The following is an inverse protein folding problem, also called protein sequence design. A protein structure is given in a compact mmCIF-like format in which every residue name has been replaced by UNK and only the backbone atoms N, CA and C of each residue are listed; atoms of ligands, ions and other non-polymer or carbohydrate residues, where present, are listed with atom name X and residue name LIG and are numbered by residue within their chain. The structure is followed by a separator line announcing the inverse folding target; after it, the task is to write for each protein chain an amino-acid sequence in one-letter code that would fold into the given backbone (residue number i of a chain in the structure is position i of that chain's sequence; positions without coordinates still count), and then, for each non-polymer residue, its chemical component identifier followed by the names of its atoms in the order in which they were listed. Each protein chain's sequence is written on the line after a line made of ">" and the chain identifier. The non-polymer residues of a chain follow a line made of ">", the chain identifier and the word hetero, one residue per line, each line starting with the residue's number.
data_IF_439754896723
#
_entry.id   IF_439754896723
#
_cell.length_a   1.000
_cell.length_b   1.000
_cell.length_c   1.000
_cell.angle_alpha   90.00
_cell.angle_beta   90.00
_cell.angle_gamma   90.00
#
_symmetry.space_group_name_H-M   'P 1'
#
loop_
_entity.id
_entity.type
_entity.pdbx_description
1 polymer ?
#
# COMPACT_ATOMS: atom_id res chain seq x y z
N UNK A 1 -9.10 17.71 -33.76
CA UNK A 1 -10.25 16.52 -33.01
C UNK A 1 -9.39 15.17 -32.61
N UNK A 2 -8.88 14.74 -33.16
CA UNK A 2 -8.31 13.66 -32.93
C UNK A 2 -7.61 13.60 -32.19
N UNK A 3 -6.34 15.07 -32.31
CA UNK A 3 -5.50 15.33 -31.57
C UNK A 3 -5.77 16.16 -30.29
N UNK A 4 -6.64 16.19 -30.15
CA UNK A 4 -7.16 17.45 -29.16
C UNK A 4 -7.81 16.35 -27.90
N UNK A 5 -7.81 15.41 -27.99
CA UNK A 5 -8.10 14.67 -27.35
C UNK A 5 -7.12 13.97 -26.11
N UNK A 6 -6.04 13.58 -26.77
CA UNK A 6 -4.82 13.37 -26.43
C UNK A 6 -4.03 14.13 -25.73
N UNK A 7 -4.24 15.87 -25.65
CA UNK A 7 -3.41 17.01 -24.93
C UNK A 7 -4.03 16.34 -24.01
N UNK A 8 -5.32 16.73 -23.49
CA UNK A 8 -6.55 16.75 -22.73
C UNK A 8 -6.07 15.98 -21.43
N UNK A 9 -5.99 14.28 -21.67
CA UNK A 9 -5.90 13.27 -21.11
C UNK A 9 -4.13 13.41 -20.43
N UNK A 10 -3.02 13.98 -21.33
CA UNK A 10 -1.41 14.16 -21.40
C UNK A 10 -1.57 15.30 -20.03
N UNK A 11 -2.17 16.22 -20.03
CA UNK A 11 -2.06 17.58 -18.83
C UNK A 11 -2.55 16.77 -17.52
N UNK A 12 -3.74 16.25 -17.62
CA UNK A 12 -4.67 15.51 -16.71
C UNK A 12 -3.59 14.81 -16.16
N UNK A 13 -2.79 13.59 -16.61
CA UNK A 13 -2.03 13.02 -16.22
C UNK A 13 -0.78 13.38 -15.81
N UNK A 14 -0.32 14.62 -15.88
CA UNK A 14 0.61 15.24 -15.83
C UNK A 14 0.14 15.98 -14.05
N UNK A 15 -0.80 16.76 -13.94
CA UNK A 15 -1.12 16.63 -12.89
C UNK A 15 -1.42 16.11 -11.84
N UNK A 16 -1.74 14.27 -12.24
CA UNK A 16 -2.27 13.47 -11.58
C UNK A 16 -0.81 13.11 -10.68
N UNK A 17 0.56 12.91 -11.63
CA UNK A 17 2.00 12.51 -11.65
C UNK A 17 2.66 13.78 -10.85
N UNK A 18 2.71 15.22 -11.03
CA UNK A 18 2.69 16.26 -10.30
C UNK A 18 1.86 16.24 -8.59
N UNK A 19 0.77 15.89 -8.64
CA UNK A 19 0.54 15.79 -7.27
C UNK A 19 1.02 14.56 -6.12
N UNK A 20 1.29 13.19 -7.00
CA UNK A 20 2.29 12.11 -6.61
C UNK A 20 3.39 12.55 -6.24
N UNK A 21 4.13 13.89 -6.65
CA UNK A 21 5.29 14.53 -6.74
C UNK A 21 5.15 15.73 -5.81
N UNK A 22 4.28 15.29 -4.25
CA UNK A 22 4.75 15.67 -3.22
C UNK A 22 6.01 15.90 -2.72
N UNK A 23 6.62 16.73 -2.14
CA UNK A 23 8.08 17.11 -1.72
C UNK A 23 8.73 15.86 -1.00
N UNK A 24 7.54 15.20 -0.08
CA UNK A 24 8.40 13.93 0.46
C UNK A 24 7.95 12.87 -0.47
N UNK A 25 7.46 12.81 -1.39
CA UNK A 25 7.92 11.42 -2.69
C UNK A 25 9.59 11.63 -3.49
N UNK A 26 9.87 12.76 -3.96
CA UNK A 26 10.54 13.46 -4.54
C UNK A 26 11.91 13.37 -3.67
N UNK A 27 11.98 13.38 -2.05
CA UNK A 27 13.07 12.96 -1.26
C UNK A 27 12.91 11.48 -1.15
N UNK A 28 14.27 11.01 -1.80
CA UNK A 28 14.57 9.08 -1.24
C UNK A 28 14.35 9.39 0.48
N UNK A 29 14.92 10.26 1.24
CA UNK A 29 14.80 9.83 2.94
C UNK A 29 13.26 9.66 3.29
N UNK A 30 12.52 10.48 3.02
CA UNK A 30 11.16 10.47 3.23
C UNK A 30 9.90 9.61 2.64
N UNK A 31 10.49 9.10 0.88
CA UNK A 31 9.86 8.55 -0.09
C UNK A 31 9.74 7.33 0.92
N UNK A 32 10.69 6.69 1.09
CA UNK A 32 10.90 5.12 1.49
C UNK A 32 9.76 5.05 3.21
N UNK A 33 10.26 6.15 3.78
CA UNK A 33 8.80 6.18 4.93
C UNK A 33 7.63 6.60 4.69
N UNK A 34 7.26 7.32 3.80
CA UNK A 34 5.76 7.01 3.23
C UNK A 34 5.74 5.54 2.87
N UNK A 35 6.48 5.19 1.74
CA UNK A 35 5.91 3.80 1.28
C UNK A 35 5.13 2.98 2.44
N UNK A 36 6.28 3.07 3.71
CA UNK A 36 6.47 1.91 4.44
C UNK A 36 5.01 2.46 5.40
N UNK A 37 4.69 3.85 5.72
CA UNK A 37 3.73 4.21 6.65
C UNK A 37 2.06 3.81 5.72
N UNK A 38 2.37 3.98 4.21
CA UNK A 38 1.11 3.80 3.59
C UNK A 38 1.23 1.99 3.47
N UNK A 39 1.77 1.31 3.56
CA UNK A 39 1.73 -0.18 3.50
C UNK A 39 1.26 -0.44 4.98
N UNK A 40 1.56 0.05 5.78
CA UNK A 40 1.77 -0.30 7.39
C UNK A 40 -0.22 -0.03 7.83
N UNK A 41 -0.50 0.83 7.03
CA UNK A 41 -1.64 1.54 7.30
C UNK A 41 -2.85 0.35 6.52
N UNK A 42 -2.70 0.18 5.24
CA UNK A 42 -3.35 -0.55 4.65
C UNK A 42 -3.68 -2.00 4.38
N UNK A 43 -2.08 -2.45 5.19
CA UNK A 43 -2.20 -3.88 5.77
C UNK A 43 -3.09 -3.65 6.72
N UNK A 44 -2.67 -3.44 7.46
CA UNK A 44 -3.43 -3.09 9.00
C UNK A 44 -5.28 -3.46 8.55
N UNK A 45 -5.56 -2.52 7.34
CA UNK A 45 -6.92 -2.69 6.95
C UNK A 45 -7.18 -4.03 6.37
N UNK A 46 -6.13 -4.80 5.52
CA UNK A 46 -6.97 -5.70 4.75
C UNK A 46 -6.83 -7.10 5.90
N UNK A 47 -5.64 -7.26 6.72
CA UNK A 47 -5.58 -8.06 7.78
C UNK A 47 -6.46 -8.82 8.52
N UNK A 48 -7.45 -7.47 9.52
CA UNK A 48 -7.75 -7.04 10.41
C UNK A 48 -9.36 -7.04 10.26
N UNK A 49 -10.48 -7.88 10.51
CA UNK A 49 -11.85 -8.28 10.67
C UNK A 49 -12.30 -6.64 11.31
N UNK A 50 -13.34 -6.32 10.67
CA UNK A 50 -14.50 -4.95 10.78
C UNK A 50 -15.30 -5.72 12.14
N UNK A 51 -15.68 -7.18 12.46
CA UNK A 51 -16.13 -7.58 13.67
C UNK A 51 -15.67 -7.30 14.98
N UNK A 52 -14.31 -6.51 15.16
CA UNK A 52 -13.54 -6.59 16.38
C UNK A 52 -14.77 -5.28 16.99
N UNK A 53 -15.53 -5.85 18.39
CA UNK A 53 -15.99 -4.87 18.93
C UNK A 53 -15.86 -3.79 19.52
N UNK A 54 -14.34 -3.19 19.69
CA UNK A 54 -13.90 -2.30 20.53
C UNK A 54 -13.55 -1.60 19.05
N UNK A 55 -13.75 -0.16 19.94
CA UNK A 55 -13.28 1.10 19.00
C UNK A 55 -12.44 1.48 18.76
N UNK A 56 -11.01 0.43 19.28
CA UNK A 56 -9.64 0.82 19.21
C UNK A 56 -9.14 -0.55 18.47
N UNK A 57 -10.24 -1.03 17.21
CA UNK A 57 -9.23 -1.79 16.69
C UNK A 57 -8.82 -1.67 15.84
N UNK A 58 -7.33 -2.44 15.55
CA UNK A 58 -6.23 -1.93 14.78
C UNK A 58 -6.96 -1.23 13.35
N UNK A 59 -7.90 -1.93 12.56
CA UNK A 59 -8.58 -1.40 10.89
C UNK A 59 -9.15 -0.15 11.75
N UNK A 60 -9.52 0.02 12.30
CA UNK A 60 -10.41 1.43 12.90
C UNK A 60 -9.27 2.68 12.99
N UNK A 61 -8.44 2.51 13.47
CA UNK A 61 -7.32 3.14 13.66
C UNK A 61 -6.38 3.63 12.74
N UNK A 62 -6.30 2.64 12.03
CA UNK A 62 -5.57 3.33 10.56
C UNK A 62 -6.47 3.79 9.67
N UNK A 63 -7.92 3.67 9.31
CA UNK A 63 -8.66 4.41 8.98
C UNK A 63 -8.94 5.99 9.45
N UNK A 64 -8.94 5.96 11.17
CA UNK A 64 -8.57 7.20 11.06
C UNK A 64 -7.82 8.10 11.04
N UNK A 65 -6.44 7.37 11.17
CA UNK A 65 -5.24 7.81 10.76
C UNK A 65 -4.79 8.44 9.16
N UNK A 66 -5.69 7.59 8.43
CA UNK A 66 -5.33 7.84 7.36
C UNK A 66 -6.49 9.17 6.85
N UNK A 67 -7.58 9.01 7.43
CA UNK A 67 -8.59 10.30 7.19
C UNK A 67 -8.00 11.29 7.65
N UNK A 68 -7.45 11.25 9.25
CA UNK A 68 -6.87 12.64 9.58
C UNK A 68 -5.53 13.31 8.81
N UNK A 69 -4.71 12.32 8.21
CA UNK A 69 -3.53 12.81 7.54
C UNK A 69 -3.83 13.24 5.53
N UNK A 70 -5.39 13.18 5.30
CA UNK A 70 -5.94 13.43 4.30
C UNK A 70 -6.43 14.88 4.25
N UNK A 71 -7.04 14.91 5.67
CA UNK A 71 -7.98 15.99 5.84
C UNK A 71 -7.65 17.55 5.82
N UNK A 72 -6.16 17.59 5.78
CA UNK A 72 -5.59 18.89 5.58
C UNK A 72 -4.95 19.49 4.29
N UNK A 73 -4.98 17.75 3.35
CA UNK A 73 -4.94 18.37 2.02
C UNK A 73 -6.26 18.41 0.97
N UNK A 74 -7.29 17.73 1.61
CA UNK A 74 -8.92 17.80 1.21
C UNK A 74 -9.08 19.18 1.57
N UNK A 75 -8.69 19.21 2.52
CA UNK A 75 -9.25 20.94 3.06
C UNK A 75 -8.09 22.03 2.23
N UNK A 76 -7.63 21.90 1.92
CA UNK A 76 -6.77 22.60 0.91
C UNK A 76 -6.83 22.50 -0.42
N UNK A 77 -7.96 21.36 -1.12
CA UNK A 77 -7.88 21.11 -2.39
C UNK A 77 -6.88 20.58 -3.33
N UNK A 78 -5.72 20.13 -2.22
CA UNK A 78 -4.03 19.93 -3.07
C UNK A 78 -4.67 18.10 -3.62
N UNK A 79 -5.77 17.69 -2.53
CA UNK A 79 -6.32 16.38 -2.79
C UNK A 79 -7.34 16.16 -3.32
N UNK A 80 -8.25 15.76 -4.24
CA UNK A 80 -9.51 16.26 -4.85
C UNK A 80 -10.11 15.04 -4.53
N UNK A 81 -11.42 14.63 -4.35
CA UNK A 81 -12.08 13.59 -4.61
C UNK A 81 -11.88 12.44 -5.52
N UNK A 82 -11.98 12.67 -7.09
CA UNK A 82 -11.18 12.23 -7.80
C UNK A 82 -10.20 11.32 -7.61
N UNK A 83 -8.57 11.98 -6.80
CA UNK A 83 -7.84 11.72 -6.68
C UNK A 83 -7.23 10.42 -5.23
N UNK A 84 -8.64 10.82 -4.06
CA UNK A 84 -8.78 9.85 -3.46
C UNK A 84 -9.64 8.43 -4.04
N UNK A 85 -10.62 8.86 -4.61
CA UNK A 85 -11.11 7.30 -5.74
C UNK A 85 -10.18 6.72 -6.67
N UNK A 86 -9.41 7.31 -6.70
CA UNK A 86 -8.22 7.02 -8.07
C UNK A 86 -7.64 5.98 -7.10
N UNK A 87 -6.98 6.40 -6.06
CA UNK A 87 -6.11 5.70 -5.57
C UNK A 87 -6.85 4.73 -4.38
N UNK A 88 -8.08 4.63 -4.18
CA UNK A 88 -9.17 3.50 -3.65
C UNK A 88 -9.18 2.57 -4.78
N UNK A 89 -9.68 2.97 -6.44
CA UNK A 89 -9.40 2.07 -6.79
C UNK A 89 -8.26 1.28 -7.49
N UNK A 90 -7.37 1.70 -7.68
CA UNK A 90 -5.46 1.05 -7.44
C UNK A 90 -6.01 -0.01 -6.52
N UNK A 91 -6.01 0.17 -5.27
CA UNK A 91 -6.16 -1.11 -4.07
C UNK A 91 -7.10 -2.22 -4.76
N UNK A 92 -8.15 -1.56 -5.37
CA UNK A 92 -9.39 -2.64 -5.59
C UNK A 92 -8.96 -3.89 -6.86
N UNK A 93 -8.45 -3.15 -7.74
CA UNK A 93 -8.42 -3.58 -8.98
C UNK A 93 -6.94 -4.43 -9.13
N UNK A 94 -6.05 -3.15 -8.96
CA UNK A 94 -4.49 -3.83 -9.20
C UNK A 94 -4.55 -5.22 -8.82
N UNK A 95 -5.13 -6.03 -7.48
CA UNK A 95 -4.56 -7.24 -7.30
C UNK A 95 -5.64 -8.19 -7.70
N UNK A 96 -6.68 -7.82 -8.24
CA UNK A 96 -7.41 -8.52 -9.27
C UNK A 96 -6.92 -8.80 -10.34
N UNK A 97 -6.48 -7.90 -11.75
CA UNK A 97 -5.63 -7.91 -12.52
C UNK A 97 -4.35 -8.60 -12.17
N UNK A 98 -3.76 -8.75 -11.39
CA UNK A 98 -2.53 -9.12 -11.13
C UNK A 98 -2.65 -10.57 -10.60
N UNK A 99 -3.68 -11.06 -9.98
CA UNK A 99 -3.70 -12.54 -10.02
C UNK A 99 -4.16 -12.93 -11.11
N UNK A 100 -5.60 -12.55 -11.75
CA UNK A 100 -5.80 -12.84 -12.96
C UNK A 100 -4.62 -13.10 -14.06
N UNK A 101 -3.91 -12.10 -14.22
CA UNK A 101 -2.60 -12.44 -15.00
C UNK A 101 -1.48 -13.39 -14.63
N UNK A 102 -1.11 -12.95 -13.48
CA UNK A 102 0.19 -13.54 -12.98
C UNK A 102 0.04 -14.63 -11.79
N UNK A 103 -1.28 -15.07 -11.18
CA UNK A 103 -1.43 -16.30 -10.55
C UNK A 103 -1.88 -17.43 -11.50
N UNK A 104 -1.97 -18.36 -10.49
CA UNK A 104 -2.30 -19.95 -11.30
C UNK A 104 -4.02 -19.92 -11.53
N UNK A 105 -4.56 -18.96 -10.76
CA UNK A 105 -6.20 -18.94 -10.55
C UNK A 105 -6.66 -17.69 -11.08
N UNK A 106 -7.75 -17.48 -11.33
CA UNK A 106 -8.60 -16.35 -11.92
C UNK A 106 -9.46 -16.65 -10.87
N UNK A 107 -9.64 -14.75 -10.09
CA UNK A 107 -10.76 -14.96 -9.38
C UNK A 107 -12.46 -14.98 -9.49
N UNK A 108 -12.52 -16.04 -8.96
CA UNK A 108 -14.14 -15.76 -9.06
C UNK A 108 -15.23 -14.28 -8.69
N UNK A 109 -16.49 -14.36 -9.45
CA UNK A 109 -17.51 -13.43 -9.54
C UNK A 109 -17.52 -13.44 -7.61
N UNK A 110 -17.70 -14.05 -7.13
CA UNK A 110 -17.72 -14.20 -5.37
C UNK A 110 -16.98 -13.91 -4.99
N UNK A 111 -15.60 -13.91 -5.08
CA UNK A 111 -14.21 -13.14 -5.22
C UNK A 111 -14.13 -11.66 -5.28
N UNK A 112 -14.45 -11.43 -6.54
CA UNK A 112 -14.36 -9.94 -6.96
C UNK A 112 -15.41 -9.10 -6.21
N UNK A 113 -16.77 -9.70 -5.86
CA UNK A 113 -17.56 -8.95 -4.93
C UNK A 113 -17.21 -8.73 -3.57
N UNK A 114 -16.36 -9.47 -3.20
CA UNK A 114 -16.28 -9.54 -1.69
C UNK A 114 -15.08 -8.71 -1.66
N UNK A 115 -14.14 -8.47 -2.43
CA UNK A 115 -13.13 -7.39 -2.69
C UNK A 115 -13.56 -5.99 -2.55
N UNK A 116 -14.34 -5.52 -4.29
CA UNK A 116 -15.32 -4.90 -4.01
C UNK A 116 -16.18 -4.19 -2.66
N UNK A 117 -16.67 -4.81 -2.02
CA UNK A 117 -17.46 -4.88 -1.21
C UNK A 117 -16.85 -4.13 0.00
N UNK A 118 -15.48 -4.94 0.52
CA UNK A 118 -14.57 -4.44 1.62
C UNK A 118 -13.83 -2.93 1.05
N UNK A 119 -13.58 -3.07 -0.15
CA UNK A 119 -12.47 -1.62 -0.71
C UNK A 119 -13.86 -0.13 -0.63
N UNK A 120 -14.95 -0.78 -0.78
CA UNK A 120 -15.90 0.13 -1.34
C UNK A 120 -16.68 0.71 0.09
N UNK A 121 -16.25 -0.42 1.24
CA UNK A 121 -16.49 0.05 2.59
C UNK A 121 -15.78 0.66 3.17
N UNK A 122 -14.41 0.74 2.81
CA UNK A 122 -13.29 1.30 3.53
C UNK A 122 -13.25 2.60 3.03
N UNK A 123 -13.58 2.95 1.45
CA UNK A 123 -14.01 4.24 0.82
C UNK A 123 -15.07 5.18 1.64
N UNK A 124 -16.37 4.37 1.96
CA UNK A 124 -17.49 4.67 2.41
C UNK A 124 -17.13 5.47 3.95
N UNK A 125 -16.08 5.02 4.35
CA UNK A 125 -15.47 5.26 5.80
C UNK A 125 -14.55 6.33 5.89
N UNK A 126 -13.64 6.50 4.39
CA UNK A 126 -12.89 7.90 4.41
C UNK A 126 -13.77 8.31 4.25
N UNK A 127 -15.20 8.94 3.38
CA UNK A 127 -15.68 10.04 3.20
C UNK A 127 -14.90 9.79 1.57
N UNK A 128 -15.14 9.29 1.06
CA UNK A 128 -14.79 9.21 -0.46
C UNK A 128 -15.96 9.32 -1.37
N UNK A 129 -16.06 10.60 -2.32
CA UNK A 129 -17.65 10.64 -3.12
C UNK A 129 -17.40 10.19 -4.22
N UNK A 130 -18.20 9.33 -4.72
CA UNK A 130 -18.47 8.31 -5.91
C UNK A 130 -19.26 9.50 -6.78
N UNK A 131 -19.47 10.22 -7.10
CA UNK A 131 -20.63 11.15 -7.42
C UNK A 131 -20.36 11.00 -9.39
N UNK A 132 -18.90 10.79 -9.17
CA UNK A 132 -18.69 10.71 -10.59
C UNK A 132 -18.62 9.45 -11.75
N UNK A 133 -18.94 8.29 -10.38
CA UNK A 133 -19.29 6.85 -11.13
C UNK A 133 -20.59 6.73 -11.94
N UNK A 134 -21.63 6.01 -12.71
CA UNK A 134 -22.85 6.10 -13.26
C UNK A 134 -24.08 5.29 -11.76
N UNK A 135 -23.15 4.73 -10.83
CA UNK A 135 -24.02 4.43 -9.68
C UNK A 135 -23.60 5.66 -8.46
N UNK A 136 -23.17 6.37 -8.79
CA UNK A 136 -22.36 7.59 -7.67
C UNK A 136 -23.58 8.10 -6.64
N UNK A 137 -24.91 8.38 -7.34
CA UNK A 137 -26.12 9.22 -6.65
C UNK A 137 -26.74 7.77 -6.33
N UNK A 138 -27.41 6.52 -7.03
CA UNK A 138 -28.20 5.40 -7.09
C UNK A 138 -27.63 4.43 -6.10
N UNK A 139 -25.72 4.65 -5.43
CA UNK A 139 -25.65 3.66 -5.16
C UNK A 139 -25.36 2.49 -6.16
N UNK A 140 -24.31 1.76 -5.88
CA UNK A 140 -23.57 0.37 -6.85
C UNK A 140 -25.29 -0.46 -5.93
N UNK A 141 -25.31 -1.25 -6.34
CA UNK A 141 -25.94 -2.70 -6.28
C UNK A 141 -25.16 -3.37 -5.48
N UNK A 142 -24.42 -3.99 -5.88
CA UNK A 142 -23.39 -4.93 -4.82
C UNK A 142 -21.82 -4.31 -4.89
N UNK A 143 -20.90 -5.15 -4.46
CA UNK A 143 -19.45 -4.54 -4.93
C UNK A 143 -18.62 -5.43 -6.04
N UNK A 144 -19.55 -5.80 -6.84
CA UNK A 144 -18.93 -6.76 -8.32
C UNK A 144 -19.44 -5.24 -9.28
N UNK A 145 -20.44 -4.95 -9.30
CA UNK A 145 -21.16 -3.85 -9.89
C UNK A 145 -20.37 -2.83 -9.81
N UNK A 146 -20.02 -1.67 -8.32
CA UNK A 146 -19.07 -1.17 -7.98
C UNK A 146 -17.52 -1.16 -8.76
N UNK A 147 -17.05 -2.79 -8.73
CA UNK A 147 -15.73 -3.12 -9.30
C UNK A 147 -15.94 -2.54 -10.68
N UNK A 148 -16.90 -3.30 -11.27
CA UNK A 148 -17.20 -3.24 -12.94
C UNK A 148 -17.32 -1.08 -13.28
N UNK A 149 -17.61 -0.82 -12.50
CA UNK A 149 -18.01 0.96 -13.00
C UNK A 149 -16.64 1.20 -12.61
N UNK A 150 -15.63 1.07 -11.92
CA UNK A 150 -14.32 1.42 -11.79
C UNK A 150 -13.34 0.86 -12.82
N UNK A 151 -13.76 -0.02 -13.26
CA UNK A 151 -12.53 -0.89 -14.42
C UNK A 151 -13.09 -0.03 -16.05
N UNK A 152 -14.65 0.28 -15.88
CA UNK A 152 -14.87 1.19 -17.08
C UNK A 152 -14.12 2.73 -17.57
N UNK A 153 -13.71 3.09 -15.87
CA UNK A 153 -13.42 4.29 -15.33
C UNK A 153 -11.71 3.97 -15.68
N UNK A 154 -10.89 3.34 -15.26
CA UNK A 154 -9.77 2.93 -14.80
C UNK A 154 -8.76 2.41 -16.29
N UNK A 155 -8.83 2.93 -17.39
CA UNK A 155 -7.78 1.87 -17.79
C UNK A 155 -6.56 3.34 -17.79
N UNK A 156 -5.88 3.39 -16.99
CA UNK A 156 -5.18 4.08 -16.76
C UNK A 156 -3.98 4.13 -15.61
N UNK A 157 -3.51 2.54 -15.70
CA UNK A 157 -2.34 1.64 -14.59
C UNK A 157 -1.14 2.88 -14.60
N UNK A 158 -1.09 3.23 -13.08
CA UNK A 158 0.28 4.30 -13.02
C UNK A 158 0.77 3.49 -11.38
N UNK A 159 1.23 2.55 -11.10
CA UNK A 159 1.88 2.54 -9.55
C UNK A 159 3.48 1.65 -9.46
N UNK A 160 5.04 2.05 -10.41
CA UNK A 160 5.65 1.42 -10.27
C UNK A 160 7.01 2.05 -9.96
N UNK A 161 7.67 1.97 -8.91
CA UNK A 161 9.06 2.51 -8.45
C UNK A 161 9.93 1.81 -7.34
N UNK A 162 9.61 1.36 -6.61
CA UNK A 162 10.51 0.47 -5.24
C UNK A 162 10.71 -0.81 -5.67
N UNK A 163 10.62 -1.80 -6.43
CA UNK A 163 11.03 -3.18 -6.91
C UNK A 163 12.72 -3.37 -6.90
N UNK A 164 13.55 -2.28 -7.31
CA UNK A 164 14.84 -2.24 -7.47
C UNK A 164 15.47 -1.92 -5.87
N UNK A 165 14.86 -1.64 -5.07
CA UNK A 165 15.42 -1.19 -4.25
C UNK A 165 16.50 -1.97 -2.86
N UNK A 166 16.53 -2.90 -3.13
CA UNK A 166 16.73 -4.29 -2.76
C UNK A 166 17.41 -4.93 -3.71
N UNK A 167 17.93 -4.43 -5.01
CA UNK A 167 18.53 -5.20 -6.03
C UNK A 167 19.84 -4.20 -5.98
N UNK A 168 21.24 -5.06 -6.17
CA UNK A 168 23.10 -4.63 -6.65
C UNK A 168 22.17 -3.84 -7.95
N UNK A 169 23.43 -2.31 -7.79
CA UNK A 169 23.03 -1.70 -9.10
C UNK A 169 23.82 -2.10 -10.43
N UNK A 170 24.44 -3.53 -10.41
CA UNK A 170 24.75 -3.56 -11.42
C UNK A 170 23.84 -4.64 -12.00
N UNK A 171 22.58 -5.02 -11.48
CA UNK A 171 21.51 -5.81 -12.41
C UNK A 171 20.30 -5.04 -12.79
N UNK A 172 20.51 -3.78 -12.13
CA UNK A 172 19.25 -2.62 -12.58
C UNK A 172 19.13 -2.30 -13.99
N UNK A 173 19.80 -2.69 -15.17
CA UNK A 173 19.12 -2.78 -16.33
C UNK A 173 18.20 -4.01 -16.61
N UNK A 174 18.82 -5.12 -16.07
CA UNK A 174 17.59 -6.62 -16.41
C UNK A 174 16.79 -6.33 -15.63
N UNK A 175 16.41 -6.01 -14.60
CA UNK A 175 15.48 -5.72 -13.76
C UNK A 175 14.63 -4.94 -13.91
N UNK A 176 15.01 -3.61 -15.04
CA UNK A 176 14.00 -2.52 -15.21
C UNK A 176 13.73 -3.04 -16.47
N UNK A 177 14.01 -4.39 -17.47
CA UNK A 177 13.61 -5.34 -18.49
C UNK A 177 12.57 -5.94 -17.96
N UNK A 178 12.90 -6.62 -16.68
CA UNK A 178 12.05 -7.43 -16.28
C UNK A 178 10.61 -7.02 -15.85
N UNK A 179 10.99 -5.40 -15.19
CA UNK A 179 9.66 -4.81 -14.45
C UNK A 179 9.37 -3.81 -15.94
N UNK A 180 9.64 -3.81 -16.50
CA UNK A 180 8.91 -3.36 -18.00
C UNK A 180 8.00 -4.39 -18.59
N UNK A 181 8.44 -5.63 -18.63
CA UNK A 181 7.26 -6.84 -19.25
C UNK A 181 6.46 -6.20 -18.54
N UNK A 182 5.68 -6.47 -16.86
CA UNK A 182 5.07 -6.27 -16.05
C UNK A 182 3.89 -5.17 -16.48
N UNK A 183 4.12 -4.17 -17.00
CA UNK A 183 3.75 -2.41 -17.86
C UNK A 183 3.16 -3.06 -18.86
N UNK A 184 1.94 -2.28 -19.19
CA UNK A 184 1.27 -2.57 -20.32
C UNK A 184 2.21 -1.26 -21.04
N UNK A 185 1.98 -1.37 -22.48
CA UNK A 185 2.22 -0.25 -23.20
C UNK A 185 2.22 1.43 -23.15
N UNK A 186 1.50 1.57 -22.36
CA UNK A 186 0.61 3.31 -22.04
C UNK A 186 1.49 2.94 -20.89
N UNK A 187 1.62 2.67 -19.88
CA UNK A 187 2.26 2.86 -18.81
C UNK A 187 3.98 3.19 -18.60
N UNK A 188 4.13 1.80 -19.43
CA UNK A 188 5.72 2.00 -19.95
C UNK A 188 6.32 2.72 -20.79
N UNK A 189 4.98 3.84 -22.10
CA UNK A 189 5.68 4.78 -22.56
C UNK A 189 5.84 6.22 -21.53
N UNK A 190 4.36 6.03 -20.59
CA UNK A 190 4.40 7.42 -19.70
C UNK A 190 5.59 7.51 -18.64
N UNK A 191 5.82 6.31 -18.34
CA UNK A 191 7.04 6.41 -17.53
C UNK A 191 8.10 6.04 -17.97
N UNK A 192 8.50 6.99 -19.30
CA UNK A 192 10.00 6.35 -20.33
C UNK A 192 10.08 5.43 -19.99
N UNK A 193 9.75 3.91 -20.18
CA UNK A 193 10.70 3.09 -19.93
C UNK A 193 10.43 2.49 -21.60
N UNK A 194 11.91 2.15 -21.70
CA UNK A 194 12.09 1.48 -23.03
C UNK A 194 11.72 -0.51 -22.92
N UNK A 195 10.94 -0.43 -24.26
CA UNK A 195 10.40 -2.06 -24.65
C UNK A 195 11.28 -2.73 -23.63
N UNK A 196 10.84 -3.89 -23.29
CA UNK A 196 12.02 -5.26 -22.79
C UNK A 196 11.86 -5.86 -24.12
N UNK A 197 13.08 -5.94 -24.42
CA UNK A 197 13.83 -7.20 -25.60
C UNK A 197 13.09 -8.61 -25.96
N UNK A 198 12.75 -8.92 -26.70
CA UNK A 198 12.08 -10.24 -26.72
C UNK A 198 12.85 -11.32 -25.69
N UNK A 199 13.99 -11.80 -25.89
CA UNK A 199 14.75 -12.28 -24.39
C UNK A 199 14.02 -12.23 -23.43
N UNK A 200 14.06 -10.92 -22.77
CA UNK A 200 13.46 -10.88 -21.30
C UNK A 200 11.61 -11.06 -21.34
N UNK A 201 11.02 -10.59 -22.18
CA UNK A 201 9.88 -11.14 -22.34
C UNK A 201 9.53 -12.71 -22.09
N UNK A 202 10.48 -13.18 -23.12
CA UNK A 202 10.36 -14.53 -23.11
C UNK A 202 10.96 -15.56 -21.28
N UNK A 203 11.86 -14.91 -20.38
CA UNK A 203 12.60 -14.93 -19.30
C UNK A 203 11.57 -14.62 -18.61
N UNK A 204 10.60 -13.86 -18.75
CA UNK A 204 9.82 -13.13 -17.66
C UNK A 204 8.33 -14.11 -17.92
N UNK A 205 8.02 -14.55 -19.53
CA UNK A 205 7.02 -15.20 -19.28
C UNK A 205 7.38 -16.57 -19.10
N UNK A 206 8.18 -17.44 -18.88
CA UNK A 206 9.12 -18.56 -18.22
C UNK A 206 8.75 -18.73 -17.21
N UNK A 207 9.54 -17.50 -16.09
CA UNK A 207 9.41 -17.35 -15.02
C UNK A 207 8.41 -17.39 -14.21
N UNK A 208 6.60 -16.95 -14.77
CA UNK A 208 5.89 -16.83 -14.23
C UNK A 208 5.05 -18.03 -14.47
N UNK A 209 5.35 -18.67 -15.63
CA UNK A 209 4.57 -19.86 -15.70
C UNK A 209 5.24 -20.53 -14.61
N UNK A 210 6.20 -21.08 -14.70
CA UNK A 210 7.10 -21.98 -13.71
C UNK A 210 6.41 -21.57 -11.93
N UNK A 211 6.42 -20.47 -11.85
CA UNK A 211 5.50 -19.63 -10.33
C UNK A 211 4.33 -20.59 -10.33
N UNK A 212 3.77 -19.96 -11.57
CA UNK A 212 2.23 -20.42 -11.63
C UNK A 212 2.03 -22.36 -11.45
N UNK A 213 2.76 -22.98 -11.86
CA UNK A 213 2.86 -24.62 -11.83
C UNK A 213 3.12 -25.01 -10.45
N UNK A 214 4.79 -24.19 -9.93
CA UNK A 214 4.73 -23.97 -8.35
C UNK A 214 3.43 -24.52 -7.35
N UNK A 215 3.16 -23.14 -7.83
CA UNK A 215 1.84 -22.69 -6.58
C UNK A 215 0.62 -23.56 -6.74
N UNK A 216 0.53 -23.98 -7.97
CA UNK A 216 -0.60 -24.64 -7.87
C UNK A 216 -0.54 -26.49 -7.23
N UNK A 217 0.46 -26.82 -7.79
CA UNK A 217 1.08 -28.21 -7.67
C UNK A 217 1.68 -28.67 -6.00
N UNK A 218 2.59 -28.00 -5.93
CA UNK A 218 3.86 -27.68 -5.21
C UNK A 218 3.37 -27.05 -3.90
N UNK A 219 2.61 -26.21 -3.52
CA UNK A 219 1.98 -25.71 -2.34
C UNK A 219 0.57 -25.52 -1.63
N UNK A 220 0.67 -26.53 -1.36
CA UNK A 220 -0.73 -26.78 -0.85
C UNK A 220 -1.65 -26.08 0.18
N UNK A 221 -3.05 -26.24 0.28
CA UNK A 221 -3.45 -25.05 1.74
C UNK A 221 -2.60 -24.82 2.71
N UNK A 222 -2.23 -23.63 2.72
CA UNK A 222 -1.54 -23.26 3.88
C UNK A 222 -2.29 -23.41 5.14
N UNK A 223 -2.12 -24.05 6.26
CA UNK A 223 -2.33 -24.12 7.44
C UNK A 223 -2.52 -23.19 8.05
N UNK A 224 -3.63 -22.99 9.10
CA UNK A 224 -3.66 -21.55 10.12
C UNK A 224 -2.08 -21.07 10.65
N UNK A 225 -1.55 -21.90 11.32
CA UNK A 225 -0.25 -22.30 12.03
C UNK A 225 1.17 -21.27 10.81
N UNK A 226 0.80 -21.35 9.56
CA UNK A 226 1.59 -20.88 8.76
C UNK A 226 1.20 -19.49 8.26
N UNK A 227 0.14 -19.17 8.20
CA UNK A 227 -0.37 -17.94 7.99
C UNK A 227 0.97 -16.95 8.19
N UNK A 228 0.47 -16.32 6.64
CA UNK A 228 1.19 -15.25 6.61
C UNK A 228 0.50 -13.90 7.40
N UNK A 229 1.14 -13.45 8.58
CA UNK A 229 0.95 -12.32 8.86
C UNK A 229 1.75 -11.34 9.24
N UNK A 230 2.13 -9.98 8.69
CA UNK A 230 2.77 -9.10 8.12
C UNK A 230 3.14 -8.03 9.86
N UNK A 231 1.93 -8.23 10.72
CA UNK A 231 2.41 -7.17 11.78
C UNK A 231 2.12 -8.22 12.85
N UNK A 232 2.63 -7.80 13.99
CA UNK A 232 2.68 -8.42 15.57
C UNK A 232 1.01 -9.08 15.88
N UNK A 233 0.84 -10.37 16.15
CA UNK A 233 -0.21 -10.38 17.02
C UNK A 233 -1.19 -9.96 18.04
N UNK A 234 0.02 -9.72 18.66
CA UNK A 234 -0.30 -9.06 20.27
C UNK A 234 0.33 -7.39 20.34
N UNK A 235 -0.12 -6.10 21.31
CA UNK A 235 0.41 -4.97 21.18
C UNK A 235 1.35 -5.07 21.95
N UNK A 236 2.36 -4.59 21.96
CA UNK A 236 3.78 -4.06 22.64
C UNK A 236 2.98 -3.63 24.48
N UNK A 237 3.84 -3.50 25.42
CA UNK A 237 3.28 -3.01 26.37
C UNK A 237 2.43 -1.64 26.49
N UNK A 238 3.16 -0.75 25.23
CA UNK A 238 2.64 0.57 25.25
C UNK A 238 1.25 0.74 23.94
N UNK A 239 0.97 -0.40 23.95
CA UNK A 239 -0.77 -0.63 23.00
C UNK A 239 0.10 -1.09 21.30
N UNK A 240 1.51 -0.83 20.57
CA UNK A 240 1.75 -0.43 19.80
C UNK A 240 2.06 -2.05 18.80
N UNK A 241 1.28 -1.86 17.84
CA UNK A 241 1.66 -3.05 16.54
C UNK A 241 3.01 -2.57 16.40
N UNK A 242 3.48 -3.50 15.19
CA UNK A 242 5.16 -3.43 14.34
C UNK A 242 4.45 -4.53 13.46
N UNK A 243 5.94 -4.25 12.39
CA UNK A 243 5.81 -5.33 11.38
C UNK A 243 6.36 -6.04 11.20
N UNK A 244 6.46 -7.53 11.11
CA UNK A 244 6.97 -8.46 11.07
C UNK A 244 8.27 -8.19 10.46
N UNK A 245 8.23 -8.08 9.04
CA UNK A 245 9.34 -7.93 7.99
C UNK A 245 9.01 -6.57 7.48
N UNK A 246 10.32 -6.19 6.76
CA UNK A 246 10.58 -4.76 6.19
C UNK A 246 10.95 -5.23 4.63
N UNK A 247 9.92 -4.35 3.62
CA UNK A 247 10.26 -4.25 2.50
C UNK A 247 11.34 -3.42 1.92
N UNK A 248 10.94 -2.53 2.06
CA UNK A 248 12.24 -1.56 1.66
C UNK A 248 13.11 -0.59 2.72
N UNK A 249 12.79 0.14 3.74
CA UNK A 249 13.25 0.75 4.56
C UNK A 249 12.64 -0.31 6.04
N UNK A 250 13.59 -0.08 7.00
CA UNK A 250 13.31 -1.29 8.36
C UNK A 250 12.41 -0.18 9.24
N UNK A 251 11.45 0.65 8.88
CA UNK A 251 10.61 1.55 10.12
C UNK A 251 9.23 0.03 10.48
N UNK A 252 9.48 0.75 11.26
CA UNK A 252 8.37 0.04 11.97
C UNK A 252 8.74 -1.72 12.73
N UNK A 253 10.08 -1.89 12.63
CA UNK A 253 10.34 -3.51 12.55
C UNK A 253 10.90 -3.26 13.75
N UNK A 254 10.70 -4.07 14.53
CA UNK A 254 11.62 -5.10 16.10
C UNK A 254 12.83 -5.30 15.56
N UNK A 255 13.88 -4.89 16.07
CA UNK A 255 15.41 -5.50 16.05
C UNK A 255 15.40 -6.60 16.59
N UNK A 256 14.78 -7.54 16.50
CA UNK A 256 14.82 -8.80 17.31
C UNK A 256 16.49 -9.94 17.01
N UNK A 257 16.13 -10.54 17.31
CA UNK A 257 17.47 -11.66 16.76
C UNK A 257 17.46 -11.71 15.25
N UNK A 258 16.26 -12.44 14.73
CA UNK A 258 15.78 -12.78 13.12
C UNK A 258 16.04 -11.61 12.37
N UNK A 259 15.78 -10.52 12.95
CA UNK A 259 15.36 -9.07 11.99
C UNK A 259 16.74 -8.32 11.85
N UNK A 260 17.72 -8.99 12.58
CA UNK A 260 19.05 -8.12 12.78
C UNK A 260 19.83 -8.79 12.12
N UNK A 261 19.78 -10.26 12.39
CA UNK A 261 21.18 -11.21 12.03
C UNK A 261 20.96 -12.52 11.53
N UNK A 262 19.40 -12.92 10.75
CA UNK A 262 18.76 -13.37 10.16
C UNK A 262 19.45 -13.09 8.64
N UNK A 263 19.13 -14.06 7.74
CA UNK A 263 19.52 -14.37 6.35
C UNK A 263 19.42 -13.06 5.33
N UNK A 264 18.21 -12.74 5.72
CA UNK A 264 17.61 -11.43 4.80
C UNK A 264 18.45 -9.95 5.58
N UNK A 265 18.55 -10.00 6.41
CA UNK A 265 19.51 -8.78 7.52
C UNK A 265 21.38 -9.24 7.06
N UNK A 266 21.76 -9.92 6.83
CA UNK A 266 23.09 -10.20 5.81
C UNK A 266 22.94 -9.58 4.96
N UNK A 267 21.87 -10.29 3.81
CA UNK A 267 21.68 -9.70 2.60
C UNK A 267 22.03 -8.15 2.31
N UNK A 268 20.96 -7.92 3.11
CA UNK A 268 20.40 -5.98 3.38
C UNK A 268 21.91 -5.24 3.74
N UNK A 269 23.00 -5.81 4.54
CA UNK A 269 24.13 -5.26 5.08
C UNK A 269 24.85 -5.17 3.29
N UNK A 270 25.30 -6.65 2.84
CA UNK A 270 25.95 -6.88 1.99
C UNK A 270 25.86 -5.73 0.84
N UNK A 271 24.79 -5.11 0.73
CA UNK A 271 23.51 -4.47 -0.17
C UNK A 271 23.99 -3.02 0.07
N UNK A 272 25.17 -2.41 1.51
CA UNK A 272 25.51 -1.44 2.28
C UNK A 272 23.96 -0.91 2.64
N UNK A 273 22.74 -1.53 2.81
CA UNK A 273 21.48 -0.49 3.46
C UNK A 273 21.30 -0.98 4.93
N UNK A 274 20.52 -0.42 5.49
CA UNK A 274 20.25 -0.22 6.86
C UNK A 274 19.40 -1.40 7.08
N UNK A 275 19.51 -2.06 8.38
CA UNK A 275 18.80 -3.18 9.29
C UNK A 275 17.39 -2.54 10.16
N UNK A 276 16.89 -3.28 11.15
CA UNK A 276 16.14 -2.62 12.12
C UNK A 276 17.40 -2.51 13.24
N UNK A 277 17.34 -1.38 13.60
CA UNK A 277 17.80 -0.92 14.81
C UNK A 277 19.16 -0.51 14.41
N UNK A 278 19.28 -0.21 13.17
CA UNK A 278 20.34 1.12 12.89
C UNK A 278 19.92 2.31 12.68
N UNK A 279 21.44 3.16 12.63
CA UNK A 279 21.04 4.99 12.61
C UNK A 279 20.09 5.30 13.80
N UNK A 280 20.31 4.66 15.61
CA UNK A 280 20.09 4.87 16.05
C UNK A 280 18.45 5.35 16.48
N UNK A 281 17.84 6.35 16.71
CA UNK A 281 16.56 6.26 16.67
C UNK A 281 15.64 6.43 15.54
N UNK A 282 16.22 6.24 14.17
CA UNK A 282 14.96 6.16 12.96
C UNK A 282 14.79 4.83 12.57
N UNK A 283 15.48 3.96 12.92
CA UNK A 283 14.67 2.66 12.31
C UNK A 283 14.69 1.93 13.68
N UNK A 284 14.88 2.56 14.88
CA UNK A 284 14.43 2.40 16.29
C UNK A 284 12.86 2.29 16.40
N UNK A 285 11.76 1.38 16.10
CA UNK A 285 10.66 1.37 16.68
C UNK A 285 10.01 2.31 18.23
N UNK A 286 10.62 3.39 18.05
CA UNK A 286 10.65 4.34 19.30
C UNK A 286 9.39 4.91 19.16
N UNK A 287 9.07 5.20 17.62
CA UNK A 287 7.71 6.52 17.05
C UNK A 287 6.52 5.38 17.21
N UNK A 288 5.49 5.55 17.69
CA UNK A 288 4.26 4.55 17.73
C UNK A 288 3.29 4.76 16.11
N UNK A 289 3.28 3.45 15.45
CA UNK A 289 2.52 3.45 14.70
C UNK A 289 0.93 4.13 14.40
N UNK A 290 0.41 3.93 15.79
CA UNK A 290 -0.61 4.00 15.52
C UNK A 290 -0.84 5.16 16.80
N UNK A 291 0.04 5.54 17.22
CA UNK A 291 -0.65 6.18 19.09
C UNK A 291 -0.02 7.49 19.56
N UNK A 292 0.87 8.18 18.40
CA UNK A 292 2.21 9.58 18.80
C UNK A 292 1.33 10.67 19.04
N UNK A 293 0.45 11.03 18.43
CA UNK A 293 -0.31 12.09 17.95
C UNK A 293 -1.49 12.23 19.34
N UNK A 294 -2.22 10.98 19.39
CA UNK A 294 -3.59 11.40 20.33
C UNK A 294 -3.25 11.51 21.86
N UNK A 295 -1.74 11.23 22.41
CA UNK A 295 -1.06 11.56 23.55
C UNK A 295 -0.90 12.79 23.73
N UNK A 296 -0.53 13.56 22.65
CA UNK A 296 0.26 14.81 22.67
C UNK A 296 -1.14 15.99 22.53
N UNK A 297 -1.99 15.35 22.19
CA UNK A 297 -3.55 15.83 22.00
C UNK A 297 -4.14 16.32 23.13
N UNK A 298 -3.98 15.15 23.87
CA UNK A 298 -4.66 14.67 25.30
C UNK A 298 -3.59 15.85 25.87
N UNK A 299 -2.29 15.61 25.74
CA UNK A 299 -1.86 16.54 26.77
C UNK A 299 -1.86 17.95 26.71
N UNK A 300 -1.88 18.40 25.38
CA UNK A 300 -2.27 19.88 25.33
C UNK A 300 -3.31 20.56 25.33
N UNK A 301 -4.68 20.33 25.60
CA UNK A 301 -5.68 20.21 25.78
C UNK A 301 -6.76 20.19 27.29
N UNK A 302 -6.13 19.19 28.05
CA UNK A 302 -6.75 19.32 29.41
C UNK A 302 -5.57 19.68 30.39
N UNK A 303 -5.30 21.40 31.01
CA UNK A 303 -4.18 20.88 32.08
C UNK A 303 -4.83 20.32 33.00
N UNK A 304 -3.99 19.07 33.46
CA UNK A 304 -3.78 18.59 34.40
C UNK A 304 -4.44 19.30 36.05
N UNK A 305 -5.62 19.54 36.62
CA UNK A 305 -5.29 20.02 37.70
C UNK A 305 -5.11 18.68 38.86
N UNK A 306 -4.40 18.98 39.79
CA UNK A 306 -3.58 18.25 40.83
C UNK A 306 -4.76 17.82 41.44
N UNK A 307 -6.00 17.05 41.81
CA UNK A 307 -6.09 16.83 42.32
C UNK A 307 -5.10 15.80 43.23
N UNK A 308 -5.00 16.75 44.73
CA UNK A 308 -4.45 16.03 45.70
C UNK A 308 -5.18 14.44 46.47
N UNK A 309 -4.10 13.17 46.38
CA UNK A 309 -4.82 12.36 47.17
C UNK A 309 -4.46 13.32 49.28
N UNK A 310 -5.58 13.17 49.72
CA UNK A 310 -6.02 12.92 50.90
C UNK A 310 -6.29 11.61 51.10
N UNK A 311 -5.70 11.32 52.57
CA UNK A 311 -5.58 10.21 52.92
C UNK A 311 -7.50 10.02 53.60
N UNK A 312 -7.72 9.02 53.73
CA UNK A 312 -8.58 8.11 54.73
C UNK A 312 -8.96 6.47 54.58
#
# INVERSE_FOLDING_TARGET
>A
MFLDNYRYNAEETKQHVVAIASYHFSNPDTSLKRYTDTGALVQEMAVNSPTFQRAFSPLKISLARTRFLHSGYRASGKILDSDMLYALALFALQPIQFINRYEWHTLSDLERCAIGTFWKSIGDTLGISYEVLPSGVAGARDGLHWLEELENRESADQTIAILVYMLPRALHPAALQLISCMMDNRLRKAMLYHAPTPFFEAVFSGLITVCKIVLRYLTPPRPYFLRYNSLTEKPDKNGRFFLTEWEAAPFYVKPTFWNRWGPMALVTRILGRPVPGDEGDKYYPSIPLLMGLFRWLMASRFPTSRVQQNDY
#
